data_IF_851724350719
#
_entry.id   IF_851724350719
#
_cell.length_a   1.000
_cell.length_b   1.000
_cell.length_c   1.000
_cell.angle_alpha   90.00
_cell.angle_beta   90.00
_cell.angle_gamma   90.00
#
_symmetry.space_group_name_H-M   'P 1'
#
loop_
_entity.id
_entity.type
_entity.pdbx_description
1 polymer ?
#
# COMPACT_ATOMS: atom_id res chain seq x y z
N UNK A 1 12.23 17.80 -2.01
CA UNK A 1 11.28 16.92 -3.39
C UNK A 1 12.16 15.60 -3.54
N UNK A 2 13.20 15.68 -4.01
CA UNK A 2 13.57 14.00 -4.61
C UNK A 2 14.05 13.00 -3.63
N UNK A 3 14.01 13.12 -2.58
CA UNK A 3 13.95 12.11 -1.60
C UNK A 3 12.64 11.79 -1.25
N UNK A 4 11.56 12.69 -1.56
CA UNK A 4 10.16 11.67 -1.86
C UNK A 4 9.65 11.48 -3.04
N UNK A 5 10.03 11.97 -3.80
CA UNK A 5 9.82 11.09 -5.27
C UNK A 5 11.11 9.98 -5.67
N UNK A 6 12.08 9.82 -4.75
CA UNK A 6 12.62 8.64 -4.86
C UNK A 6 11.68 7.29 -4.34
N UNK A 7 11.60 7.50 -2.82
CA UNK A 7 10.78 7.11 -2.28
C UNK A 7 9.90 6.28 -2.42
N UNK A 8 8.76 7.86 -3.24
CA UNK A 8 7.69 7.31 -3.98
C UNK A 8 7.41 6.26 -4.91
N UNK A 9 8.62 6.49 -6.45
CA UNK A 9 8.77 5.88 -7.45
C UNK A 9 9.36 4.04 -6.55
N UNK A 10 10.20 3.92 -5.90
CA UNK A 10 10.41 2.66 -5.45
C UNK A 10 9.31 1.90 -4.75
N UNK A 11 8.58 3.11 -4.14
CA UNK A 11 7.43 1.88 -3.41
C UNK A 11 6.33 1.66 -4.24
N UNK A 12 6.37 2.37 -5.31
CA UNK A 12 5.23 1.84 -6.79
C UNK A 12 5.38 0.45 -6.84
N UNK A 13 6.98 -0.23 -6.86
CA UNK A 13 7.19 -1.12 -7.18
C UNK A 13 7.38 -1.88 -6.03
N UNK A 14 6.96 -1.98 -4.84
CA UNK A 14 6.76 -2.33 -3.38
C UNK A 14 6.73 -4.05 -3.59
N UNK A 15 6.16 -4.52 -4.46
CA UNK A 15 6.22 -5.86 -4.61
C UNK A 15 7.38 -6.77 -5.34
N UNK A 16 8.68 -5.89 -5.80
CA UNK A 16 9.49 -6.34 -6.36
C UNK A 16 10.76 -6.17 -5.03
N UNK A 17 10.51 -5.36 -3.98
CA UNK A 17 11.29 -4.89 -3.37
C UNK A 17 10.85 -5.94 -1.68
N UNK A 18 9.65 -5.82 -1.10
CA UNK A 18 9.00 -6.39 -0.18
C UNK A 18 7.78 -7.55 -0.51
N UNK A 19 8.35 -9.01 -1.00
CA UNK A 19 7.42 -9.56 -1.08
C UNK A 19 7.84 -11.42 -0.37
N UNK A 20 6.31 -11.82 -0.03
CA UNK A 20 6.44 -13.38 0.49
C UNK A 20 6.31 -14.32 -0.34
N UNK A 21 6.88 -13.95 -2.22
CA UNK A 21 6.89 -14.89 -3.46
C UNK A 21 8.59 -14.34 -3.71
N UNK A 22 8.96 -15.35 -4.46
CA UNK A 22 10.29 -15.01 -5.04
C UNK A 22 9.77 -14.14 -6.16
N UNK A 23 10.78 -13.43 -7.15
CA UNK A 23 10.43 -12.69 -8.49
C UNK A 23 10.63 -13.71 -9.57
N UNK A 24 11.66 -14.38 -9.30
CA UNK A 24 12.02 -15.44 -10.55
C UNK A 24 12.26 -17.22 -9.93
N UNK A 25 11.59 -17.96 -10.53
CA UNK A 25 11.86 -19.11 -9.99
C UNK A 25 12.51 -19.93 -11.37
N UNK A 26 13.26 -20.47 -10.99
CA UNK A 26 13.45 -21.97 -12.23
C UNK A 26 13.45 -22.82 -11.72
N UNK A 27 12.39 -23.71 -12.21
CA UNK A 27 12.14 -25.10 -11.55
C UNK A 27 11.98 -25.83 -12.65
N UNK A 28 12.58 -27.47 -12.99
CA UNK A 28 12.52 -28.35 -14.11
C UNK A 28 12.59 -28.02 -15.24
N UNK A 29 13.38 -26.69 -15.78
CA UNK A 29 13.65 -25.95 -17.14
C UNK A 29 12.59 -24.69 -17.47
N UNK A 30 11.45 -24.87 -16.41
CA UNK A 30 10.67 -23.81 -16.84
C UNK A 30 11.17 -22.65 -15.75
N UNK A 31 10.31 -21.19 -16.40
CA UNK A 31 10.94 -20.48 -15.93
C UNK A 31 9.17 -19.53 -15.15
N UNK A 32 9.30 -19.01 -13.74
CA UNK A 32 8.08 -18.83 -13.25
C UNK A 32 8.50 -17.43 -12.70
N UNK A 33 7.55 -17.14 -12.71
CA UNK A 33 6.99 -15.40 -12.18
C UNK A 33 6.49 -15.45 -10.98
N UNK A 34 6.43 -15.93 -9.79
CA UNK A 34 5.74 -16.10 -8.85
C UNK A 34 5.48 -14.24 -8.34
N UNK A 35 5.49 -13.46 -8.05
CA UNK A 35 5.92 -12.39 -8.23
C UNK A 35 4.22 -11.55 -8.75
N UNK A 36 4.07 -11.98 -9.81
CA UNK A 36 3.27 -11.81 -11.28
C UNK A 36 2.04 -12.68 -10.93
N UNK A 37 2.06 -14.75 -11.29
CA UNK A 37 1.29 -15.04 -11.74
C UNK A 37 1.29 -15.85 -9.99
N UNK A 38 0.16 -16.54 -9.26
CA UNK A 38 -0.06 -17.51 -8.78
C UNK A 38 0.07 -19.01 -9.13
N UNK A 39 1.50 -19.63 -8.80
CA UNK A 39 1.05 -21.08 -9.03
C UNK A 39 0.59 -21.72 -7.91
N UNK A 40 -0.22 -22.78 -7.88
CA UNK A 40 -0.38 -23.97 -6.90
C UNK A 40 0.71 -24.83 -6.57
N UNK A 41 0.57 -25.11 -5.52
CA UNK A 41 1.81 -26.01 -4.67
C UNK A 41 1.87 -27.14 -5.12
N UNK A 42 0.44 -28.01 -5.92
CA UNK A 42 0.58 -28.94 -6.62
C UNK A 42 1.66 -29.04 -7.65
N UNK A 43 2.43 -27.82 -8.29
CA UNK A 43 3.22 -27.66 -9.19
C UNK A 43 5.02 -28.46 -8.61
N UNK A 44 4.94 -27.93 -7.55
CA UNK A 44 5.79 -28.29 -6.35
C UNK A 44 5.88 -29.85 -5.57
N UNK A 45 4.74 -30.25 -6.16
CA UNK A 45 4.54 -31.41 -4.63
C UNK A 45 3.81 -31.48 -3.59
N UNK A 46 3.08 -30.02 -3.47
CA UNK A 46 2.20 -29.83 -2.21
C UNK A 46 0.91 -29.91 -2.94
N UNK A 47 -0.62 -29.61 -1.61
CA UNK A 47 -1.48 -29.97 -2.13
C UNK A 47 -2.55 -28.27 -2.16
N UNK A 48 -1.98 -27.45 -1.77
CA UNK A 48 -2.57 -26.07 -1.37
C UNK A 48 -2.86 -25.20 -2.93
N UNK A 49 -3.67 -24.52 -2.91
CA UNK A 49 -4.24 -24.20 -3.81
C UNK A 49 -3.01 -22.46 -4.57
N UNK A 50 -1.89 -22.09 -3.36
CA UNK A 50 -1.33 -21.06 -3.51
C UNK A 50 0.10 -21.21 -2.80
N UNK A 51 0.97 -21.70 -3.75
CA UNK A 51 2.34 -22.12 -3.48
C UNK A 51 2.63 -21.26 -1.87
N UNK A 52 3.19 -21.71 -0.86
CA UNK A 52 4.01 -21.07 0.58
C UNK A 52 5.25 -21.20 0.12
N UNK A 53 6.31 -19.78 -0.69
CA UNK A 53 7.55 -19.99 -1.17
C UNK A 53 8.39 -20.32 0.38
N UNK A 54 7.73 -19.95 1.21
CA UNK A 54 8.28 -19.28 2.42
C UNK A 54 8.75 -20.69 3.31
N UNK A 55 8.28 -21.83 2.67
CA UNK A 55 8.08 -23.21 3.57
C UNK A 55 9.24 -23.82 3.29
N UNK A 56 10.19 -24.64 4.14
CA UNK A 56 11.20 -25.29 3.91
C UNK A 56 11.15 -26.43 3.00
N UNK A 57 10.06 -27.43 2.85
CA UNK A 57 9.54 -28.79 2.23
C UNK A 57 9.66 -27.69 0.24
N UNK A 58 9.46 -26.83 0.49
CA UNK A 58 8.94 -26.35 -0.96
C UNK A 58 10.36 -25.67 -1.50
N UNK A 59 11.10 -24.92 -0.86
CA UNK A 59 12.05 -24.67 -1.12
C UNK A 59 13.36 -25.65 -1.37
N UNK A 60 13.35 -26.57 -0.70
CA UNK A 60 14.17 -27.36 -0.51
C UNK A 60 13.95 -28.31 -2.17
N UNK A 61 12.44 -28.55 -2.26
CA UNK A 61 12.39 -29.55 -3.67
C UNK A 61 12.61 -28.22 -4.84
N UNK A 62 12.36 -27.12 -4.88
CA UNK A 62 12.85 -26.21 -6.22
C UNK A 62 14.63 -25.58 -5.99
N UNK A 63 14.59 -25.85 -4.67
CA UNK A 63 16.34 -25.60 -4.75
C UNK A 63 16.75 -27.20 -5.32
N UNK A 64 16.28 -28.10 -5.04
CA UNK A 64 16.59 -30.24 -5.93
C UNK A 64 16.74 -29.68 -7.25
N UNK A 65 15.83 -28.91 -8.04
CA UNK A 65 15.70 -29.22 -9.14
C UNK A 65 15.57 -27.74 -10.20
N UNK A 66 16.22 -26.43 -9.27
CA UNK A 66 16.38 -25.00 -10.13
C UNK A 66 17.19 -24.27 -8.69
N UNK A 67 15.84 -23.00 -8.85
CA UNK A 67 16.73 -21.98 -8.05
C UNK A 67 15.64 -21.32 -8.45
N UNK A 68 15.80 -19.91 -7.26
CA UNK A 68 14.87 -18.98 -6.73
C UNK A 68 15.50 -17.72 -6.39
N UNK A 69 14.98 -16.56 -6.83
CA UNK A 69 15.57 -14.92 -6.76
C UNK A 69 14.55 -14.62 -6.05
N UNK A 70 14.85 -14.26 -4.67
CA UNK A 70 14.01 -13.91 -3.95
C UNK A 70 14.48 -11.45 -4.10
N UNK A 71 13.18 -10.99 -3.51
CA UNK A 71 13.05 -10.04 -3.08
C UNK A 71 14.28 -9.83 -1.87
N UNK A 72 14.69 -8.48 -1.53
CA UNK A 72 15.57 -7.91 -0.76
C UNK A 72 14.73 -7.80 0.64
N UNK A 73 13.27 -7.56 0.89
CA UNK A 73 13.11 -8.22 2.09
C UNK A 73 11.71 -9.32 1.63
N UNK A 74 11.76 -10.40 2.22
CA UNK A 74 10.89 -11.63 1.54
C UNK A 74 9.66 -11.67 2.83
N UNK A 75 8.75 -10.42 3.11
CA UNK A 75 7.86 -10.85 3.40
C UNK A 75 6.66 -9.72 2.36
N UNK A 76 5.39 -10.46 2.41
CA UNK A 76 4.40 -9.14 1.90
C UNK A 76 3.54 -8.43 3.50
N UNK A 77 3.06 -7.39 3.35
CA UNK A 77 1.92 -6.79 4.78
C UNK A 77 1.10 -7.76 5.27
N UNK A 78 0.59 -8.91 4.81
CA UNK A 78 0.31 -9.50 5.85
C UNK A 78 1.03 -11.15 6.14
N UNK A 79 1.83 -10.70 5.46
CA UNK A 79 3.16 -12.24 5.96
C UNK A 79 3.24 -12.18 7.54
N UNK A 80 2.79 -13.44 8.46
CA UNK A 80 3.25 -13.64 9.38
C UNK A 80 4.48 -14.09 9.44
N UNK A 81 5.23 -13.61 10.51
CA UNK A 81 6.71 -14.14 10.68
C UNK A 81 6.45 -15.40 12.05
N UNK A 82 6.84 -16.43 12.20
CA UNK A 82 6.58 -17.17 12.66
C UNK A 82 7.76 -17.20 13.81
N UNK A 83 9.41 -17.16 12.81
CA UNK A 83 10.32 -17.39 13.53
C UNK A 83 11.04 -16.13 13.99
N UNK A 84 10.40 -15.22 15.04
CA UNK A 84 10.55 -14.36 16.10
C UNK A 84 11.41 -14.21 16.79
N UNK A 85 12.52 -13.84 17.32
CA UNK A 85 13.08 -14.38 18.65
C UNK A 85 12.43 -14.07 20.26
N UNK A 86 11.37 -13.37 20.11
CA UNK A 86 11.00 -13.19 21.38
C UNK A 86 9.13 -12.35 20.84
N UNK A 87 8.22 -13.06 21.90
CA UNK A 87 6.88 -12.52 22.01
C UNK A 87 6.56 -11.04 20.93
N UNK A 88 5.52 -11.02 19.77
CA UNK A 88 5.53 -10.14 19.44
C UNK A 88 4.98 -8.57 20.27
N UNK A 89 5.13 -7.53 20.07
CA UNK A 89 5.99 -6.69 19.14
C UNK A 89 7.40 -7.13 19.30
N UNK A 90 7.87 -6.83 18.17
CA UNK A 90 9.56 -7.42 18.36
C UNK A 90 10.15 -5.97 18.19
N UNK A 91 11.32 -5.88 18.35
CA UNK A 91 12.26 -4.61 18.52
C UNK A 91 13.18 -5.07 16.76
N UNK A 92 13.76 -4.17 16.54
CA UNK A 92 14.44 -3.93 15.01
C UNK A 92 15.49 -5.08 14.76
N UNK A 93 15.83 -6.25 13.56
CA UNK A 93 16.17 -7.34 14.05
C UNK A 93 18.17 -6.82 14.29
N UNK A 94 18.73 -5.71 13.82
CA UNK A 94 19.55 -5.52 13.77
C UNK A 94 19.88 -4.87 15.43
N UNK A 95 19.00 -4.90 16.14
CA UNK A 95 19.44 -4.36 17.69
C UNK A 95 19.55 -6.03 18.35
N UNK A 96 19.53 -7.37 17.72
CA UNK A 96 19.97 -8.54 18.52
C UNK A 96 21.23 -9.29 18.32
N UNK A 97 21.57 -9.69 19.09
CA UNK A 97 22.62 -10.45 18.59
C UNK A 97 22.73 -12.02 17.62
N UNK A 98 23.64 -12.22 16.66
CA UNK A 98 23.30 -12.95 16.20
C UNK A 98 22.47 -14.26 16.28
N UNK A 99 23.08 -15.35 17.73
CA UNK A 99 22.39 -16.42 18.34
C UNK A 99 20.83 -16.12 18.46
N UNK A 100 20.24 -15.07 19.14
CA UNK A 100 18.87 -14.17 19.59
C UNK A 100 18.07 -14.33 18.47
N UNK A 101 18.89 -13.63 17.53
CA UNK A 101 17.54 -13.88 16.05
C UNK A 101 17.25 -14.58 15.65
N UNK A 102 18.01 -16.06 15.49
CA UNK A 102 17.92 -16.94 14.98
C UNK A 102 17.53 -17.96 15.71
N UNK A 103 17.30 -17.58 16.90
CA UNK A 103 16.99 -18.80 18.00
C UNK A 103 15.52 -19.20 17.74
N UNK A 104 14.59 -19.44 16.64
CA UNK A 104 13.59 -20.16 16.47
C UNK A 104 14.20 -21.00 15.04
N UNK A 105 14.80 -20.50 14.66
CA UNK A 105 15.37 -21.54 13.17
C UNK A 105 15.58 -22.83 13.75
N UNK A 106 15.35 -24.05 13.06
CA UNK A 106 15.70 -25.47 13.37
C UNK A 106 17.59 -25.39 13.25
N UNK A 107 18.15 -24.72 12.58
CA UNK A 107 19.67 -24.78 12.45
C UNK A 107 20.53 -23.48 13.24
N UNK A 108 19.42 -22.46 14.05
CA UNK A 108 19.66 -21.30 14.29
C UNK A 108 20.68 -20.63 13.56
N UNK A 109 21.49 -19.96 13.86
CA UNK A 109 22.39 -19.21 12.61
C UNK A 109 23.27 -19.49 12.01
N UNK A 110 23.31 -20.98 11.60
CA UNK A 110 23.59 -21.50 10.60
C UNK A 110 22.39 -22.23 9.27
N UNK A 111 20.96 -21.81 9.88
CA UNK A 111 19.66 -22.01 9.04
C UNK A 111 19.73 -21.24 7.64
N UNK A 112 19.47 -21.92 6.74
CA UNK A 112 19.41 -21.13 5.32
C UNK A 112 18.56 -19.96 5.02
N UNK A 113 18.05 -20.49 6.08
CA UNK A 113 16.63 -19.35 5.84
C UNK A 113 16.44 -17.80 6.66
N UNK A 114 17.99 -17.79 8.14
CA UNK A 114 18.03 -17.04 8.73
C UNK A 114 19.06 -15.81 8.49
N UNK A 115 18.67 -15.41 6.68
CA UNK A 115 19.26 -14.19 6.06
C UNK A 115 18.78 -13.11 6.10
N UNK A 116 19.52 -12.39 5.67
CA UNK A 116 19.30 -10.27 5.71
C UNK A 116 18.01 -10.58 5.30
N UNK A 117 17.48 -11.28 4.25
CA UNK A 117 15.74 -11.21 3.67
C UNK A 117 14.61 -11.54 4.52
N UNK A 118 15.23 -12.50 5.30
CA UNK A 118 14.33 -12.38 6.10
C UNK A 118 14.41 -12.29 7.79
N UNK A 119 15.16 -11.08 7.72
CA UNK A 119 15.09 -9.92 8.85
C UNK A 119 14.28 -9.10 9.03
N UNK A 120 13.24 -8.64 10.77
CA UNK A 120 12.50 -7.74 10.08
C UNK A 120 13.05 -6.30 10.57
N UNK A 121 13.49 -5.59 9.63
CA UNK A 121 14.74 -4.85 9.39
C UNK A 121 13.50 -3.23 10.72
N UNK A 122 12.64 -3.19 10.79
CA UNK A 122 11.87 -2.41 11.76
C UNK A 122 11.14 -2.92 13.18
N UNK A 123 11.29 -4.46 12.69
CA UNK A 123 10.36 -5.23 14.20
C UNK A 123 9.34 -5.63 13.11
N UNK A 124 8.52 -6.11 14.37
CA UNK A 124 7.33 -6.82 14.13
C UNK A 124 6.04 -6.01 14.53
N UNK A 125 5.18 -6.03 14.50
CA UNK A 125 3.37 -5.94 14.85
C UNK A 125 3.50 -6.45 15.50
N UNK A 126 2.28 -6.82 16.47
CA UNK A 126 1.39 -6.70 17.70
C UNK A 126 0.76 -8.30 16.95
N UNK A 127 1.24 -8.75 15.19
CA UNK A 127 0.20 -10.24 14.51
C UNK A 127 1.66 -10.80 14.40
N UNK A 128 3.28 -10.10 14.77
CA UNK A 128 4.21 -10.55 14.38
C UNK A 128 4.19 -10.62 12.49
N UNK A 129 3.84 -9.36 12.38
CA UNK A 129 3.98 -8.89 10.69
C UNK A 129 5.19 -8.44 11.02
N UNK A 130 6.13 -8.18 9.77
CA UNK A 130 7.07 -7.32 9.06
C UNK A 130 6.71 -5.65 9.14
N UNK A 131 7.11 -4.73 9.91
CA UNK A 131 6.72 -3.67 9.95
C UNK A 131 7.26 -2.64 8.57
N UNK A 132 8.74 -2.90 7.93
CA UNK A 132 9.12 -2.12 7.12
C UNK A 132 8.43 -2.93 6.03
N UNK A 133 7.95 -4.12 5.48
CA UNK A 133 7.21 -3.94 4.37
C UNK A 133 5.90 -3.46 4.68
N UNK A 134 5.18 -3.37 5.98
CA UNK A 134 4.30 -2.56 6.13
C UNK A 134 3.97 -1.18 5.61
N UNK A 135 5.04 -0.49 6.23
CA UNK A 135 5.78 1.06 5.97
C UNK A 135 5.62 1.08 4.23
N UNK A 136 6.26 0.09 4.25
CA UNK A 136 6.59 0.58 2.11
C UNK A 136 5.53 0.49 1.53
N UNK A 137 4.61 -0.65 1.34
CA UNK A 137 2.89 -0.41 1.26
C UNK A 137 2.25 0.61 1.45
N UNK A 138 2.23 0.67 2.98
CA UNK A 138 1.20 1.58 3.32
C UNK A 138 1.78 2.89 2.58
N UNK A 139 3.21 3.33 2.38
CA UNK A 139 3.29 4.54 2.08
C UNK A 139 3.41 4.33 0.59
N UNK A 140 3.20 3.38 -0.22
CA UNK A 140 2.38 3.81 -1.98
C UNK A 140 0.94 3.76 -1.81
N UNK A 141 0.54 3.25 -0.96
CA UNK A 141 -1.18 3.43 -1.19
C UNK A 141 -1.60 4.44 -0.44
N UNK A 142 -1.31 5.31 0.50
CA UNK A 142 -1.20 6.73 0.79
C UNK A 142 -1.07 7.81 0.17
N UNK A 143 0.39 7.81 -0.63
CA UNK A 143 0.69 8.98 -1.43
C UNK A 143 -0.41 9.00 -3.06
N UNK A 144 -0.56 7.46 -3.17
CA UNK A 144 -1.44 7.37 -3.91
C UNK A 144 -2.73 7.77 -4.12
N UNK A 145 -3.30 7.35 -2.61
CA UNK A 145 -4.51 8.41 -2.41
C UNK A 145 -4.64 9.73 -2.23
N UNK A 146 -3.83 10.32 -2.15
CA UNK A 146 -3.25 11.85 -1.78
C UNK A 146 -3.38 12.71 -3.57
N UNK A 147 -2.59 12.06 -3.95
CA UNK A 147 -2.32 12.18 -5.14
C UNK A 147 -3.53 12.04 -6.12
N UNK A 148 -4.50 11.18 -5.87
CA UNK A 148 -5.82 10.61 -6.77
C UNK A 148 -6.87 12.05 -6.16
N UNK A 149 -6.61 12.25 -4.98
CA UNK A 149 -7.94 12.61 -4.11
C UNK A 149 -7.83 14.50 -4.32
N UNK A 150 -6.36 14.70 -4.92
CA UNK A 150 -6.05 16.02 -4.89
C UNK A 150 -6.48 16.63 -6.79
N UNK A 151 -6.12 15.59 -7.52
CA UNK A 151 -6.53 15.85 -8.92
C UNK A 151 -7.49 15.79 -8.83
N UNK A 152 -8.38 14.96 -8.34
CA UNK A 152 -10.18 14.57 -8.91
C UNK A 152 -10.45 15.91 -8.07
N UNK A 153 -10.28 15.89 -6.83
CA UNK A 153 -10.61 17.32 -6.70
C UNK A 153 -10.57 18.32 -7.32
N UNK A 154 -9.11 19.22 -7.69
CA UNK A 154 -8.56 20.01 -8.39
C UNK A 154 -9.52 20.07 -10.03
N UNK A 155 -9.76 18.63 -10.25
CA UNK A 155 -10.08 18.97 -11.94
C UNK A 155 -11.58 19.67 -11.40
N UNK A 156 -12.62 18.81 -10.32
CA UNK A 156 -14.08 19.17 -9.94
C UNK A 156 -13.78 20.95 -9.60
N UNK A 157 -12.97 20.88 -8.60
CA UNK A 157 -13.39 22.20 -8.17
C UNK A 157 -12.77 23.97 -9.16
N UNK A 158 -11.93 23.59 -9.80
CA UNK A 158 -11.37 24.26 -10.91
C UNK A 158 -12.20 24.37 -11.92
N UNK A 159 -13.02 23.07 -12.59
CA UNK A 159 -13.65 23.24 -13.67
C UNK A 159 -14.79 23.92 -12.70
N UNK A 160 -15.64 23.65 -12.11
CA UNK A 160 -16.86 24.39 -10.77
C UNK A 160 -16.44 25.86 -10.68
N UNK A 161 -15.46 26.30 -10.66
CA UNK A 161 -15.18 27.35 -9.97
C UNK A 161 -14.97 28.45 -11.29
N UNK A 162 -14.67 28.20 -12.43
CA UNK A 162 -13.62 28.52 -13.28
C UNK A 162 -15.39 28.79 -14.19
N UNK A 163 -16.17 28.22 -13.87
CA UNK A 163 -17.76 28.02 -14.85
C UNK A 163 -18.40 29.05 -13.82
N UNK A 164 -18.16 29.17 -12.96
CA UNK A 164 -19.06 30.19 -11.63
C UNK A 164 -18.12 31.41 -12.21
N UNK A 165 -17.11 31.98 -12.21
CA UNK A 165 -16.21 32.65 -12.26
C UNK A 165 -16.51 33.49 -13.85
N UNK A 166 -16.56 32.65 -14.42
CA UNK A 166 -16.56 33.11 -15.80
C UNK A 166 -17.82 33.83 -16.49
N UNK A 167 -18.69 32.88 -16.19
CA UNK A 167 -20.08 33.43 -16.82
C UNK A 167 -21.12 34.07 -15.63
N UNK A 168 -20.61 34.19 -14.66
CA UNK A 168 -21.19 35.05 -13.18
C UNK A 168 -22.92 34.69 -13.28
N UNK A 169 -23.50 35.99 -12.36
CA UNK A 169 -24.60 35.94 -12.60
C UNK A 169 -25.02 34.91 -11.98
N UNK A 170 -26.39 34.74 -12.85
CA UNK A 170 -27.37 33.25 -12.07
C UNK A 170 -26.41 32.05 -12.23
N UNK A 171 -25.50 31.85 -13.07
CA UNK A 171 -24.55 30.42 -12.73
C UNK A 171 -23.77 30.40 -11.32
N UNK A 172 -23.27 31.36 -11.20
CA UNK A 172 -23.19 31.56 -9.59
C UNK A 172 -23.86 31.03 -8.75
N UNK A 173 -25.02 32.08 -8.42
CA UNK A 173 -25.40 31.81 -7.52
C UNK A 173 -26.17 30.90 -7.66
N UNK A 174 -26.57 29.87 -8.50
CA UNK A 174 -27.22 28.38 -8.20
C UNK A 174 -26.02 27.69 -7.86
N UNK A 175 -24.76 27.70 -8.37
CA UNK A 175 -23.48 26.74 -7.89
C UNK A 175 -23.43 27.24 -6.34
N UNK A 176 -23.27 28.62 -5.78
CA UNK A 176 -23.36 28.95 -4.54
C UNK A 176 -24.18 28.45 -3.15
N UNK A 177 -25.81 28.63 -3.73
CA UNK A 177 -26.48 27.81 -3.10
C UNK A 177 -26.73 26.44 -3.05
N UNK A 178 -26.31 25.60 -4.11
CA UNK A 178 -25.73 23.76 -3.88
C UNK A 178 -25.11 23.47 -3.26
N UNK A 179 -23.81 24.45 -2.90
CA UNK A 179 -22.56 24.28 -2.17
C UNK A 179 -22.82 24.84 -0.85
N UNK A 180 -23.73 25.68 -0.64
CA UNK A 180 -23.99 26.38 0.93
C UNK A 180 -24.80 25.04 1.39
N UNK A 181 -25.54 24.53 0.62
CA UNK A 181 -26.84 23.13 1.06
C UNK A 181 -25.53 22.24 1.08
N UNK A 182 -24.69 21.53 0.53
CA UNK A 182 -24.31 20.52 0.77
C UNK A 182 -22.88 20.38 1.65
N UNK A 183 -22.19 21.34 1.75
CA UNK A 183 -21.37 22.09 3.00
C UNK A 183 -22.11 21.86 4.32
N UNK A 184 -23.67 21.95 4.60
CA UNK A 184 -24.49 22.02 5.45
C UNK A 184 -24.36 20.74 5.99
N UNK A 185 -23.94 19.60 5.22
CA UNK A 185 -24.15 18.28 5.38
C UNK A 185 -22.71 17.94 6.32
N UNK A 186 -22.70 17.56 7.86
CA UNK A 186 -21.89 16.83 8.44
C UNK A 186 -20.75 15.82 8.04
N UNK A 187 -19.78 16.09 6.74
CA UNK A 187 -18.61 15.41 6.40
C UNK A 187 -18.52 14.02 7.34
N UNK A 188 -18.20 14.39 8.77
CA UNK A 188 -18.17 13.37 9.81
C UNK A 188 -19.13 12.39 10.21
N UNK A 189 -20.73 12.76 10.16
CA UNK A 189 -22.07 11.60 10.39
C UNK A 189 -21.88 10.82 8.86
N UNK A 190 -21.64 11.51 8.00
CA UNK A 190 -21.75 10.69 6.62
C UNK A 190 -20.61 9.78 6.82
N UNK A 191 -19.57 9.84 6.66
CA UNK A 191 -18.30 8.83 7.21
C UNK A 191 -18.75 7.88 7.81
N UNK A 192 -19.07 8.56 9.01
CA UNK A 192 -19.95 6.83 10.15
C UNK A 192 -21.15 6.16 9.92
N UNK A 193 -22.37 6.52 8.80
CA UNK A 193 -23.33 5.93 8.60
C UNK A 193 -23.02 4.96 7.38
N UNK A 194 -21.85 5.93 6.35
CA UNK A 194 -21.21 4.87 5.33
C UNK A 194 -19.99 3.80 5.73
N UNK A 195 -19.79 4.05 6.87
CA UNK A 195 -18.47 3.46 7.35
C UNK A 195 -19.74 2.07 8.17
N UNK A 196 -20.71 2.48 9.07
CA UNK A 196 -21.29 1.14 9.26
C UNK A 196 -22.12 0.37 8.22
N UNK A 197 -22.18 0.81 7.33
CA UNK A 197 -22.78 -0.03 6.33
C UNK A 197 -22.38 -0.88 5.35
N UNK A 198 -21.35 0.46 4.77
CA UNK A 198 -20.02 -0.62 3.78
C UNK A 198 -18.86 -1.12 4.14
N UNK A 199 -18.21 -2.01 4.16
CA UNK A 199 -16.89 -2.29 4.34
C UNK A 199 -15.75 -1.29 4.47
N UNK A 200 -15.37 -0.75 5.16
CA UNK A 200 -14.02 0.42 4.56
C UNK A 200 -13.46 0.29 3.81
N UNK A 201 -12.99 0.63 2.44
CA UNK A 201 -12.44 0.03 1.32
C UNK A 201 -11.40 1.74 0.80
N UNK A 202 -10.69 1.15 0.07
CA UNK A 202 -9.88 2.13 -0.80
C UNK A 202 -10.58 3.11 -1.60
N UNK A 203 -11.48 2.19 -2.28
CA UNK A 203 -12.45 3.47 -3.20
C UNK A 203 -13.62 4.05 -2.82
N UNK A 204 -13.83 3.34 -1.42
CA UNK A 204 -14.82 4.38 -0.89
C UNK A 204 -14.47 5.25 -0.37
N UNK A 205 -13.67 4.97 0.20
CA UNK A 205 -13.28 5.96 1.26
C UNK A 205 -12.75 7.54 0.56
N UNK A 206 -12.10 6.97 -0.68
CA UNK A 206 -11.29 7.85 -2.24
C UNK A 206 -12.83 8.68 -2.44
N UNK A 207 -13.87 8.00 -2.54
CA UNK A 207 -14.85 8.49 -3.02
C UNK A 207 -15.73 9.57 -2.19
N UNK A 208 -16.03 9.25 -1.02
CA UNK A 208 -16.68 10.06 0.00
C UNK A 208 -15.48 11.04 0.12
N UNK A 209 -14.48 10.93 0.20
CA UNK A 209 -13.38 12.40 0.68
C UNK A 209 -13.57 13.46 -0.71
N UNK A 210 -13.80 12.71 -1.87
CA UNK A 210 -13.86 13.62 -3.04
C UNK A 210 -14.63 14.17 -2.90
N UNK A 211 -16.03 13.51 -2.47
CA UNK A 211 -17.52 14.41 -2.51
C UNK A 211 -17.45 15.92 -1.97
N UNK A 212 -16.72 15.77 -1.05
CA UNK A 212 -16.89 17.04 0.09
C UNK A 212 -15.53 17.81 -0.53
N UNK A 213 -14.24 17.19 -0.62
CA UNK A 213 -12.71 18.03 -0.84
C UNK A 213 -12.99 19.52 -2.06
N UNK A 214 -13.41 19.07 -3.21
CA UNK A 214 -13.80 20.00 -3.66
C UNK A 214 -14.07 21.31 -3.81
N UNK A 215 -14.58 21.28 -3.28
CA UNK A 215 -15.82 22.39 -3.00
C UNK A 215 -14.70 23.68 -2.48
N UNK A 216 -14.13 23.07 -1.53
CA UNK A 216 -12.96 24.21 -1.52
C UNK A 216 -11.85 25.21 -2.50
N UNK A 217 -11.61 24.81 -2.67
CA UNK A 217 -11.36 25.01 -4.32
C UNK A 217 -11.79 25.89 -4.90
N UNK A 218 -13.39 25.68 -5.43
CA UNK A 218 -14.20 26.31 -6.09
C UNK A 218 -14.42 27.74 -5.73
N UNK A 219 -14.11 28.54 -4.12
CA UNK A 219 -13.68 29.26 -3.82
C UNK A 219 -12.68 30.40 -4.26
N UNK A 220 -11.63 29.83 -4.30
CA UNK A 220 -10.67 30.67 -4.58
C UNK A 220 -10.70 30.41 -6.23
N UNK A 221 -10.85 29.40 -7.36
CA UNK A 221 -11.03 29.83 -8.58
C UNK A 221 -11.89 30.56 -8.97
N UNK A 222 -13.20 30.97 -8.36
CA UNK A 222 -14.13 31.67 -8.86
C UNK A 222 -13.39 32.96 -8.44
N UNK A 223 -12.81 33.14 -7.09
CA UNK A 223 -12.39 34.43 -6.99
C UNK A 223 -11.40 35.27 -7.62
N UNK A 224 -10.14 34.32 -8.26
CA UNK A 224 -9.30 34.78 -9.57
C UNK A 224 -10.07 35.10 -10.38
N UNK A 225 -11.16 34.11 -11.37
CA UNK A 225 -11.92 34.63 -13.27
C UNK A 225 -12.68 35.69 -12.57
N UNK A 226 -13.38 36.12 -11.02
CA UNK A 226 -14.25 37.41 -11.12
C UNK A 226 -13.53 38.50 -10.97
N UNK A 227 -11.97 38.51 -10.31
CA UNK A 227 -10.67 39.25 -10.27
C UNK A 227 -10.76 39.80 -11.62
N UNK A 228 -10.09 38.68 -12.70
CA UNK A 228 -9.65 38.83 -13.90
C UNK A 228 -10.57 39.57 -14.82
N UNK A 229 -12.04 39.42 -14.61
CA UNK A 229 -13.29 40.18 -15.05
C UNK A 229 -12.99 41.58 -15.19
N UNK A 230 -13.08 41.97 -13.61
CA UNK A 230 -13.06 43.43 -13.10
C UNK A 230 -11.81 44.14 -13.29
N UNK A 231 -10.85 43.99 -13.88
CA UNK A 231 -8.94 44.29 -14.25
C UNK A 231 -9.52 44.48 -15.86
#
# INVERSE_FOLDING_TARGET
>A
LWIFLVLFVLSLFSEWIANDKPVVVSYKGEILFPVVVAYPEEKFGGFYAVTDYRDPVIQDEINAHGWMIWPPVRYSYRTVNNAIPEAAPTKPSWLYDAKSRCNQYPQGVADPNCVVGNWNWLGTDDQARDVLARVIYGFRVSVLFGLILTAGSALIGVTAGALQGYFGGWTDLLFQRFIEIWSAIPVLYLLLIVAAILPPGFFILLGLMLLFSWVALVGVVRAEFLRARTT
#
